data_IF_594342065647
#
_entry.id   IF_594342065647
#
_cell.length_a   1.000
_cell.length_b   1.000
_cell.length_c   1.000
_cell.angle_alpha   90.00
_cell.angle_beta   90.00
_cell.angle_gamma   90.00
#
_symmetry.space_group_name_H-M   'P 1'
#
loop_
_entity.id
_entity.type
_entity.pdbx_description
1 polymer ?
#
# COMPACT_ATOMS: atom_id res chain seq x y z
N UNK A 1 -40.53 45.79 24.88
CA UNK A 1 -41.17 45.56 23.20
C UNK A 1 -40.89 44.20 22.89
N UNK A 2 -41.64 43.20 23.15
CA UNK A 2 -41.20 42.00 22.20
C UNK A 2 -42.24 41.75 20.70
N UNK A 3 -42.12 41.29 20.10
CA UNK A 3 -43.29 40.90 19.25
C UNK A 3 -43.54 40.18 18.99
N UNK A 4 -44.29 39.61 19.02
CA UNK A 4 -45.20 38.21 18.78
C UNK A 4 -45.32 37.98 17.27
N UNK A 5 -44.84 37.49 16.86
CA UNK A 5 -44.74 36.77 15.40
C UNK A 5 -45.74 35.83 15.44
N UNK A 6 -47.20 36.13 14.85
CA UNK A 6 -48.59 35.05 14.51
C UNK A 6 -47.86 33.89 13.00
N UNK A 7 -47.93 33.00 13.43
CA UNK A 7 -47.69 32.27 12.88
C UNK A 7 -49.05 31.11 12.66
N UNK A 8 -49.77 31.45 11.20
CA UNK A 8 -50.90 31.32 11.01
C UNK A 8 -50.78 30.23 9.84
N UNK A 9 -50.47 29.27 9.61
CA UNK A 9 -50.15 27.95 8.44
C UNK A 9 -51.12 27.71 8.38
N UNK A 10 -52.18 27.13 7.32
CA UNK A 10 -53.54 26.88 6.39
C UNK A 10 -53.73 25.94 6.85
N UNK A 11 -54.86 25.33 7.44
CA UNK A 11 -55.04 23.86 8.07
C UNK A 11 -55.26 22.78 6.31
N UNK A 12 -53.84 22.77 6.11
CA UNK A 12 -54.30 22.00 5.09
C UNK A 12 -54.59 20.29 5.24
N UNK A 13 -55.10 19.42 4.93
CA UNK A 13 -55.82 17.98 5.51
C UNK A 13 -54.41 17.21 4.57
N UNK A 14 -53.72 16.74 5.60
CA UNK A 14 -52.26 15.62 4.99
C UNK A 14 -53.26 14.52 3.97
N UNK A 15 -53.62 14.21 3.13
CA UNK A 15 -54.15 12.83 2.80
C UNK A 15 -52.92 12.08 2.92
N UNK A 16 -52.77 10.60 3.63
CA UNK A 16 -51.75 9.74 3.35
C UNK A 16 -51.91 9.33 2.13
N UNK A 17 -50.50 8.99 1.80
CA UNK A 17 -50.36 8.22 0.46
C UNK A 17 -50.75 6.85 0.40
N UNK A 18 -51.43 7.15 -0.65
CA UNK A 18 -51.80 5.21 -0.90
C UNK A 18 -50.85 4.07 -0.51
N UNK A 19 -51.56 3.03 -0.11
CA UNK A 19 -50.67 2.04 0.68
C UNK A 19 -51.10 0.91 0.04
N UNK A 20 -52.33 1.26 -1.10
CA UNK A 20 -52.46 -0.33 -2.21
C UNK A 20 -51.27 -0.60 -2.64
N UNK A 21 -50.95 -2.10 -2.69
CA UNK A 21 -49.60 -2.34 -3.81
C UNK A 21 -49.78 -2.05 -4.92
N UNK A 22 -48.45 -2.53 -5.67
CA UNK A 22 -48.87 -2.20 -6.97
C UNK A 22 -49.56 -2.95 -7.76
N UNK A 23 -50.81 -2.22 -8.67
CA UNK A 23 -51.84 -3.45 -9.71
C UNK A 23 -51.03 -4.14 -10.76
N UNK A 24 -49.57 -3.86 -10.99
CA UNK A 24 -49.43 -4.24 -12.11
C UNK A 24 -48.17 -5.20 -11.73
N UNK A 25 -47.86 -6.07 -12.31
CA UNK A 25 -46.82 -7.25 -12.01
C UNK A 25 -45.38 -6.87 -11.75
N UNK A 26 -45.08 -6.91 -10.53
CA UNK A 26 -44.03 -6.47 -9.85
C UNK A 26 -42.80 -6.68 -10.80
N UNK A 27 -41.43 -6.06 -10.77
CA UNK A 27 -40.28 -6.63 -11.87
C UNK A 27 -39.61 -7.83 -10.63
N UNK A 28 -39.81 -8.17 -9.88
CA UNK A 28 -39.74 -9.70 -9.08
C UNK A 28 -40.20 -10.33 -9.60
N UNK A 29 -41.96 -10.28 -9.83
CA UNK A 29 -42.68 -11.74 -10.45
C UNK A 29 -42.43 -11.84 -11.88
N UNK A 30 -41.99 -10.67 -12.55
CA UNK A 30 -41.37 -10.74 -14.01
C UNK A 30 -40.11 -11.26 -14.39
N UNK A 31 -39.42 -11.07 -13.18
CA UNK A 31 -38.15 -12.07 -13.05
C UNK A 31 -38.38 -13.41 -12.82
N UNK A 32 -39.01 -13.51 -11.66
CA UNK A 32 -39.16 -14.95 -11.14
C UNK A 32 -40.26 -15.81 -12.60
N UNK A 33 -40.96 -15.20 -13.44
CA UNK A 33 -41.81 -15.67 -14.45
C UNK A 33 -40.50 -15.92 -15.58
N UNK A 34 -39.61 -15.29 -15.88
CA UNK A 34 -38.46 -15.90 -16.71
C UNK A 34 -37.02 -16.59 -16.42
N UNK A 35 -37.50 -16.95 -15.16
CA UNK A 35 -36.18 -17.67 -14.44
C UNK A 35 -34.71 -16.79 -14.36
N UNK A 36 -35.04 -15.70 -14.22
CA UNK A 36 -33.83 -14.71 -14.48
C UNK A 36 -32.81 -15.06 -13.20
N UNK A 37 -32.85 -15.41 -12.32
CA UNK A 37 -32.59 -16.24 -10.86
C UNK A 37 -31.97 -17.52 -11.42
N UNK A 38 -32.57 -18.16 -11.61
CA UNK A 38 -32.04 -19.82 -12.32
C UNK A 38 -30.44 -19.67 -13.02
N UNK A 39 -30.74 -18.59 -14.07
CA UNK A 39 -30.26 -18.31 -15.18
C UNK A 39 -28.76 -17.57 -14.59
N UNK A 40 -28.80 -16.96 -13.73
CA UNK A 40 -27.80 -15.76 -12.82
C UNK A 40 -26.72 -16.70 -12.10
N UNK A 41 -27.92 -17.78 -11.48
CA UNK A 41 -26.92 -18.86 -10.57
C UNK A 41 -26.33 -19.47 -11.98
N UNK A 42 -26.48 -20.16 -12.93
CA UNK A 42 -25.92 -21.04 -13.68
C UNK A 42 -24.69 -20.52 -14.19
N UNK A 43 -25.13 -18.75 -14.63
CA UNK A 43 -24.24 -18.27 -14.84
C UNK A 43 -22.78 -18.12 -13.94
N UNK A 44 -23.33 -17.76 -12.80
CA UNK A 44 -22.03 -17.46 -12.10
C UNK A 44 -21.71 -18.76 -11.27
N UNK A 45 -22.32 -19.98 -11.74
CA UNK A 45 -21.70 -21.52 -11.19
C UNK A 45 -20.91 -21.75 -12.37
N UNK A 46 -20.99 -21.19 -13.69
CA UNK A 46 -20.53 -21.39 -15.01
C UNK A 46 -18.50 -20.60 -14.51
N UNK A 47 -18.83 -19.44 -14.18
CA UNK A 47 -17.46 -18.75 -14.11
C UNK A 47 -17.00 -19.49 -13.13
N UNK A 48 -17.40 -19.59 -11.62
CA UNK A 48 -16.80 -19.98 -10.50
C UNK A 48 -16.03 -21.90 -11.16
N UNK A 49 -16.86 -22.49 -12.01
CA UNK A 49 -16.12 -23.39 -12.73
C UNK A 49 -15.30 -23.11 -13.44
N UNK A 50 -15.09 -22.12 -14.42
CA UNK A 50 -14.58 -21.31 -15.28
C UNK A 50 -12.78 -21.15 -14.48
N UNK A 51 -12.96 -20.44 -13.22
CA UNK A 51 -12.14 -20.13 -12.73
C UNK A 51 -11.51 -21.40 -11.79
N UNK A 52 -12.05 -22.08 -10.97
CA UNK A 52 -10.53 -23.49 -10.61
C UNK A 52 -10.65 -24.11 -11.74
N UNK A 53 -10.42 -24.07 -12.89
CA UNK A 53 -10.74 -24.79 -13.95
C UNK A 53 -9.33 -24.44 -14.58
N UNK A 54 -9.19 -22.66 -13.91
CA UNK A 54 -7.89 -21.91 -14.95
C UNK A 54 -7.07 -22.17 -13.40
N UNK A 55 -7.26 -22.40 -12.10
CA UNK A 55 -6.12 -22.36 -11.34
C UNK A 55 -6.17 -23.94 -11.26
N UNK A 56 -6.65 -25.20 -11.69
CA UNK A 56 -6.51 -26.34 -11.84
C UNK A 56 -5.38 -26.55 -12.58
N UNK A 57 -4.93 -25.86 -13.76
CA UNK A 57 -3.86 -25.96 -14.47
C UNK A 57 -2.47 -25.83 -13.97
N UNK A 58 -2.25 -25.46 -13.02
CA UNK A 58 -1.07 -24.90 -12.57
C UNK A 58 -1.50 -25.01 -10.71
N UNK A 59 -1.38 -26.02 -10.46
CA UNK A 59 -1.11 -27.09 -8.74
C UNK A 59 -2.04 -28.01 -8.36
N UNK A 60 -0.61 -29.09 -8.79
CA UNK A 60 -1.04 -30.25 -7.99
C UNK A 60 -0.13 -30.10 -5.89
N UNK A 61 -0.81 -29.69 -5.24
CA UNK A 61 -0.59 -30.04 -3.83
C UNK A 61 -1.25 -29.18 -2.76
N UNK A 62 -2.14 -30.17 -2.17
CA UNK A 62 -2.95 -30.28 -0.94
C UNK A 62 -3.22 -28.81 -0.16
N UNK A 63 -4.63 -28.80 -0.08
CA UNK A 63 -5.14 -28.77 1.10
C UNK A 63 -5.27 -27.54 2.06
N UNK A 64 -6.77 -27.30 2.23
CA UNK A 64 -7.07 -26.75 3.22
C UNK A 64 -8.37 -25.68 3.19
N UNK A 65 -9.66 -26.38 3.51
CA UNK A 65 -11.45 -26.23 3.27
C UNK A 65 -11.19 -24.55 3.75
N UNK A 66 -12.45 -24.00 3.10
CA UNK A 66 -13.74 -23.07 3.47
C UNK A 66 -13.30 -22.21 4.10
N UNK A 67 -14.00 -21.31 3.85
CA UNK A 67 -15.28 -20.59 4.50
C UNK A 67 -14.29 -18.96 4.40
N UNK A 68 -15.54 -17.89 3.59
CA UNK A 68 -15.95 -17.04 3.50
C UNK A 68 -16.83 -16.33 2.79
N UNK A 69 -17.75 -16.55 2.46
CA UNK A 69 -18.89 -16.52 1.77
C UNK A 69 -18.89 -14.28 1.66
N UNK A 70 -17.70 -13.62 1.51
CA UNK A 70 -18.13 -11.95 1.07
C UNK A 70 -18.31 -11.46 -0.27
N UNK A 71 -20.06 -11.55 0.13
CA UNK A 71 -20.88 -10.72 -1.24
C UNK A 71 -19.83 -9.36 -0.97
N UNK A 72 -18.81 -8.81 -1.83
CA UNK A 72 -18.31 -7.55 -2.20
C UNK A 72 -18.63 -7.52 -3.95
N UNK A 73 -19.44 -6.62 -4.06
CA UNK A 73 -19.60 -6.31 -5.36
C UNK A 73 -18.78 -4.99 -6.50
N UNK A 74 -17.86 -5.11 -5.70
CA UNK A 74 -16.44 -4.75 -6.44
C UNK A 74 -15.80 -5.89 -7.40
N UNK A 75 -15.64 -4.98 -8.79
CA UNK A 75 -14.48 -5.95 -9.52
C UNK A 75 -13.30 -6.49 -8.63
N UNK A 76 -12.99 -7.79 -8.42
CA UNK A 76 -12.07 -7.87 -7.55
C UNK A 76 -10.84 -8.01 -8.87
N UNK A 77 -10.05 -6.87 -8.66
CA UNK A 77 -8.38 -7.20 -9.66
C UNK A 77 -7.62 -8.75 -9.11
N UNK A 78 -8.05 -8.80 -10.36
CA UNK A 78 -6.79 -9.82 -10.24
C UNK A 78 -5.53 -9.95 -9.09
N UNK A 79 -5.07 -10.75 -8.60
CA UNK A 79 -3.94 -10.76 -7.41
C UNK A 79 -2.55 -10.05 -7.92
N UNK A 80 -2.26 -10.14 -9.41
CA UNK A 80 -1.13 -10.24 -9.65
C UNK A 80 -1.82 -8.30 -10.25
N UNK A 81 -2.45 -7.70 -10.37
CA UNK A 81 -3.00 -6.12 -10.66
C UNK A 81 -2.85 -5.74 -9.54
N UNK A 82 -3.51 -6.32 -8.39
CA UNK A 82 -3.33 -5.63 -7.20
C UNK A 82 -2.28 -5.26 -6.64
N UNK A 83 -0.68 -6.83 -7.10
CA UNK A 83 0.54 -6.19 -6.53
C UNK A 83 1.45 -5.33 -7.73
N UNK A 84 0.82 -5.29 -8.62
CA UNK A 84 1.53 -4.30 -9.59
C UNK A 84 1.12 -3.01 -9.20
N UNK A 85 -0.13 -3.04 -9.35
CA UNK A 85 -0.82 -1.53 -8.19
C UNK A 85 0.20 -0.94 -7.42
N UNK A 86 0.05 -1.76 -6.33
CA UNK A 86 0.51 -1.37 -5.33
C UNK A 86 1.83 -1.30 -5.00
N UNK A 87 3.31 -2.35 -5.64
CA UNK A 87 4.08 -2.03 -6.63
C UNK A 87 4.21 -0.40 -6.89
N UNK A 88 3.33 -0.17 -7.76
CA UNK A 88 3.81 1.18 -8.20
C UNK A 88 3.29 1.99 -7.39
N UNK A 89 2.25 2.30 -6.72
CA UNK A 89 2.16 3.22 -5.86
C UNK A 89 3.08 3.33 -4.67
N UNK A 90 4.18 2.52 -4.27
CA UNK A 90 5.24 2.36 -3.12
C UNK A 90 6.06 3.19 -4.27
N UNK A 91 6.54 2.78 -5.22
CA UNK A 91 7.79 3.10 -5.55
C UNK A 91 7.81 4.13 -6.55
N UNK A 92 6.74 4.84 -7.11
CA UNK A 92 6.10 6.52 -6.76
C UNK A 92 6.41 7.27 -5.48
N UNK A 93 5.49 6.90 -4.83
CA UNK A 93 5.90 7.68 -3.50
C UNK A 93 7.43 7.75 -2.90
N UNK A 94 8.34 6.62 -2.86
CA UNK A 94 9.62 6.83 -2.85
C UNK A 94 10.73 7.13 -3.79
N UNK A 95 10.16 7.47 -4.99
CA UNK A 95 10.37 7.82 -5.87
C UNK A 95 10.61 9.67 -5.83
N UNK A 96 9.27 10.18 -5.22
CA UNK A 96 9.39 11.50 -5.00
C UNK A 96 9.90 11.72 -3.84
N UNK A 97 9.88 10.92 -2.79
CA UNK A 97 10.73 11.09 -1.41
C UNK A 97 12.39 11.11 -1.36
N UNK A 98 12.93 10.22 -2.70
CA UNK A 98 14.31 10.27 -2.86
C UNK A 98 14.83 11.49 -3.76
N UNK A 99 13.75 11.97 -4.74
CA UNK A 99 14.04 12.77 -5.61
C UNK A 99 14.28 14.25 -4.22
N UNK A 100 13.23 14.47 -3.65
CA UNK A 100 13.04 15.65 -2.85
C UNK A 100 14.21 15.36 -1.93
N UNK A 101 14.91 14.69 -1.28
CA UNK A 101 15.93 14.34 -0.72
C UNK A 101 17.33 14.62 -1.66
N UNK A 102 17.29 14.64 -2.60
CA UNK A 102 18.55 14.53 -3.73
C UNK A 102 18.47 16.25 -4.22
N UNK A 103 17.23 17.06 -4.16
CA UNK A 103 16.68 18.46 -4.43
C UNK A 103 17.14 19.28 -3.20
N UNK A 104 17.14 18.70 -1.61
CA UNK A 104 17.36 18.89 -0.65
C UNK A 104 18.42 18.89 -0.19
N UNK A 105 19.46 17.91 -0.76
CA UNK A 105 20.88 17.85 -0.31
C UNK A 105 21.66 18.46 -1.72
N UNK A 106 21.01 18.76 -2.56
CA UNK A 106 21.92 19.57 -3.39
C UNK A 106 21.46 21.07 -3.08
N UNK A 107 20.72 21.63 -2.80
CA UNK A 107 20.14 22.83 -2.22
C UNK A 107 20.97 23.80 -1.16
N UNK A 108 21.31 21.79 0.01
CA UNK A 108 22.20 22.49 0.96
C UNK A 108 23.57 22.52 0.73
N UNK A 109 24.04 21.92 -0.14
CA UNK A 109 25.87 21.67 -0.36
C UNK A 109 26.67 22.42 -1.37
N UNK A 110 25.41 22.98 -2.51
CA UNK A 110 25.30 22.95 -4.12
C UNK A 110 25.04 24.55 -4.15
N UNK A 111 24.69 25.51 -3.10
CA UNK A 111 23.61 26.38 -3.52
C UNK A 111 23.41 26.79 -5.15
N UNK A 112 24.23 26.90 -6.05
CA UNK A 112 23.88 27.70 -7.42
C UNK A 112 24.14 26.39 -8.48
N UNK A 113 24.16 24.75 -8.44
CA UNK A 113 24.69 24.41 -9.46
C UNK A 113 23.61 23.24 -9.36
N UNK A 114 22.04 23.38 -9.48
CA UNK A 114 21.26 22.04 -9.51
C UNK A 114 21.39 21.63 -10.87
N UNK A 115 22.23 20.69 -11.49
CA UNK A 115 22.10 20.14 -12.99
C UNK A 115 21.03 19.00 -13.09
N UNK A 116 19.52 19.39 -13.28
CA UNK A 116 18.19 18.59 -13.52
C UNK A 116 18.24 18.09 -14.55
N UNK A 117 18.95 17.76 -15.73
CA UNK A 117 19.31 16.14 -16.29
C UNK A 117 19.84 15.29 -15.34
N UNK A 118 20.66 15.13 -14.18
CA UNK A 118 21.13 14.49 -13.48
C UNK A 118 20.26 14.23 -12.53
N UNK A 119 19.55 14.95 -12.03
CA UNK A 119 18.68 14.64 -11.08
C UNK A 119 17.20 13.71 -11.60
N UNK A 120 16.66 14.37 -12.77
CA UNK A 120 15.35 13.41 -13.64
C UNK A 120 16.04 12.02 -13.64
N UNK A 121 17.75 11.65 -14.46
CA UNK A 121 18.40 10.50 -14.46
C UNK A 121 18.57 9.68 -13.73
N UNK A 122 18.80 10.49 -12.26
CA UNK A 122 19.09 9.59 -10.49
C UNK A 122 17.64 9.37 -10.37
N UNK A 123 16.53 10.18 -10.26
CA UNK A 123 15.22 9.63 -9.99
C UNK A 123 15.03 8.63 -11.06
N UNK A 124 14.96 8.74 -11.97
CA UNK A 124 14.41 7.25 -12.79
C UNK A 124 15.13 5.87 -12.50
N UNK A 125 16.46 6.12 -12.37
CA UNK A 125 16.84 4.93 -11.80
C UNK A 125 16.60 4.68 -10.46
N UNK A 126 16.20 5.47 -9.67
CA UNK A 126 15.98 5.24 -7.78
C UNK A 126 14.39 4.74 -8.12
N UNK A 127 13.70 5.68 -8.62
CA UNK A 127 12.79 4.52 -9.15
C UNK A 127 12.22 2.76 -10.06
N UNK A 128 13.47 2.97 -10.80
CA UNK A 128 13.29 1.35 -10.97
C UNK A 128 14.54 0.45 -10.30
N UNK A 129 15.28 0.65 -9.26
CA UNK A 129 15.48 0.12 -7.92
C UNK A 129 14.84 -0.51 -7.00
N UNK A 130 14.21 0.61 -6.82
CA UNK A 130 12.81 0.46 -6.11
C UNK A 130 12.00 0.09 -6.31
N UNK A 131 11.12 -0.38 -7.65
CA UNK A 131 10.55 -1.12 -8.03
C UNK A 131 10.68 -2.53 -7.86
N UNK A 132 12.46 -2.70 -8.49
CA UNK A 132 13.45 -4.54 -8.70
C UNK A 132 12.89 -4.83 -7.01
N UNK A 133 13.80 -3.37 -5.83
CA UNK A 133 13.50 -3.65 -4.46
C UNK A 133 12.15 -4.12 -3.90
N UNK A 134 11.13 -3.50 -3.99
CA UNK A 134 9.40 -3.75 -3.23
C UNK A 134 8.81 -4.89 -3.72
N UNK A 135 8.92 -4.62 -5.37
CA UNK A 135 7.85 -5.96 -5.95
C UNK A 135 8.60 -7.67 -5.02
N UNK A 136 9.89 -8.16 -4.79
CA UNK A 136 9.62 -8.71 -3.93
C UNK A 136 10.03 -8.77 -2.44
N UNK A 137 10.20 -7.58 -1.75
CA UNK A 137 10.26 -7.47 -0.40
C UNK A 137 8.82 -6.72 0.23
N UNK A 138 8.24 -6.83 -0.50
CA UNK A 138 6.86 -5.94 0.19
C UNK A 138 5.97 -7.07 0.45
N UNK A 139 5.10 -6.64 1.42
CA UNK A 139 4.35 -7.73 1.68
C UNK A 139 3.28 -7.92 0.96
N UNK A 140 2.73 -8.79 0.13
CA UNK A 140 1.43 -8.99 -0.66
C UNK A 140 0.77 -9.19 0.14
N UNK A 141 -0.97 -9.23 0.64
CA UNK A 141 -1.73 -9.59 1.30
C UNK A 141 -2.33 -10.96 0.09
N UNK A 142 -2.03 -11.13 -0.95
CA UNK A 142 -2.87 -12.19 -1.41
C UNK A 142 -1.73 -12.95 -2.12
N UNK A 143 -0.27 -12.92 -1.89
CA UNK A 143 0.26 -13.91 -2.33
C UNK A 143 1.72 -13.88 -1.54
N UNK A 144 1.96 -14.75 -0.16
CA UNK A 144 2.68 -14.16 0.42
C UNK A 144 4.33 -15.15 0.43
N UNK A 145 4.35 -15.31 -1.21
CA UNK A 145 5.27 -16.39 -1.26
C UNK A 145 6.50 -15.18 -1.81
N UNK A 146 7.87 -14.94 -1.07
CA UNK A 146 8.76 -14.07 -1.07
C UNK A 146 9.50 -14.66 -1.99
N UNK A 147 9.73 -16.32 -1.94
CA UNK A 147 10.71 -17.03 -2.35
C UNK A 147 9.77 -18.22 -2.76
N UNK A 148 9.95 -19.00 -3.80
CA UNK A 148 9.33 -20.31 -4.28
C UNK A 148 9.83 -21.26 -3.65
N UNK A 149 9.59 -21.89 -2.26
CA UNK A 149 10.56 -22.92 -1.86
C UNK A 149 10.49 -22.48 -0.14
N UNK A 150 10.52 -21.39 0.27
CA UNK A 150 10.14 -21.18 1.70
C UNK A 150 9.03 -21.82 2.50
N UNK A 151 9.06 -22.02 3.84
CA UNK A 151 7.87 -22.71 4.48
C UNK A 151 7.28 -21.23 4.88
N UNK A 152 5.99 -20.69 4.92
CA UNK A 152 5.20 -19.68 4.50
C UNK A 152 5.34 -19.38 5.99
N UNK A 153 5.36 -20.07 7.39
CA UNK A 153 5.32 -19.39 8.86
C UNK A 153 6.92 -18.77 9.12
N UNK A 154 7.72 -19.23 8.21
CA UNK A 154 9.22 -18.48 8.86
C UNK A 154 9.04 -16.93 7.82
N UNK A 155 9.03 -17.01 6.37
CA UNK A 155 8.88 -15.63 5.77
C UNK A 155 8.59 -14.31 6.68
N UNK A 156 7.69 -14.49 7.65
CA UNK A 156 7.23 -12.64 8.07
C UNK A 156 8.28 -12.81 9.05
N UNK A 157 8.98 -13.80 9.65
CA UNK A 157 10.09 -13.58 10.69
C UNK A 157 11.58 -13.07 10.06
N UNK A 158 11.75 -13.95 9.12
CA UNK A 158 12.84 -13.36 8.07
C UNK A 158 12.75 -12.08 7.55
N UNK A 159 11.74 -11.59 7.05
CA UNK A 159 11.02 -10.58 6.57
C UNK A 159 11.50 -9.07 7.66
N UNK A 160 10.84 -9.01 8.62
CA UNK A 160 11.12 -8.32 10.00
C UNK A 160 12.42 -8.41 10.21
N UNK A 161 13.56 -9.47 10.54
CA UNK A 161 14.95 -9.41 10.58
C UNK A 161 15.31 -8.96 9.73
N UNK A 162 15.41 -8.99 8.37
CA UNK A 162 15.76 -8.36 7.09
C UNK A 162 15.84 -7.11 7.08
N UNK A 163 14.58 -6.38 8.02
CA UNK A 163 14.16 -5.07 7.73
C UNK A 163 14.88 -4.28 8.98
N UNK A 164 14.95 -5.29 10.23
CA UNK A 164 15.44 -4.53 11.14
C UNK A 164 17.00 -4.69 11.34
N UNK A 165 17.60 -5.32 10.66
CA UNK A 165 18.80 -5.27 9.88
C UNK A 165 19.06 -4.01 9.50
N UNK A 166 18.63 -3.99 7.82
CA UNK A 166 18.78 -3.01 7.31
C UNK A 166 18.47 -1.81 8.11
N UNK A 167 17.25 -1.25 8.69
CA UNK A 167 17.06 -0.40 9.22
C UNK A 167 18.45 0.28 10.54
N UNK A 168 19.29 -0.39 11.28
CA UNK A 168 19.74 -0.47 11.82
C UNK A 168 21.05 0.31 11.18
N UNK A 169 21.63 -0.39 9.84
CA UNK A 169 22.82 -0.85 9.38
C UNK A 169 22.85 0.56 8.55
N UNK A 170 21.47 0.85 7.85
CA UNK A 170 21.30 1.95 7.32
C UNK A 170 21.20 3.22 8.11
N UNK A 171 20.29 3.74 8.92
CA UNK A 171 20.64 4.40 9.95
C UNK A 171 21.94 5.04 10.75
N UNK A 172 22.52 3.97 11.24
CA UNK A 172 24.22 3.97 11.34
C UNK A 172 24.47 4.77 10.55
N UNK A 173 24.70 4.19 9.41
CA UNK A 173 25.62 4.56 7.96
C UNK A 173 25.27 5.64 7.71
N UNK A 174 23.73 5.92 7.48
CA UNK A 174 23.40 7.46 6.68
C UNK A 174 24.07 9.03 8.29
N UNK A 175 24.13 8.37 9.25
CA UNK A 175 24.62 9.23 10.77
C UNK A 175 26.25 9.01 10.21
N UNK A 176 26.77 8.47 10.14
CA UNK A 176 28.46 8.18 9.84
C UNK A 176 28.43 8.76 8.50
N UNK A 177 28.14 8.89 7.60
CA UNK A 177 28.65 9.27 6.36
C UNK A 177 28.04 10.62 6.72
N UNK A 178 26.90 11.62 6.96
CA UNK A 178 26.75 13.04 7.24
C UNK A 178 27.99 13.42 7.82
N UNK A 179 28.21 12.94 8.88
CA UNK A 179 29.35 13.32 9.99
C UNK A 179 31.26 13.33 9.55
N UNK A 180 30.97 12.04 8.71
CA UNK A 180 32.44 12.10 8.93
C UNK A 180 32.75 12.13 7.10
N UNK A 181 32.49 12.02 6.25
CA UNK A 181 32.63 12.14 4.74
C UNK A 181 32.25 13.42 4.10
N UNK A 182 33.30 14.26 2.98
CA UNK A 182 33.06 15.41 2.31
C UNK A 182 32.14 15.44 1.94
N UNK A 183 31.29 16.80 1.58
CA UNK A 183 29.52 16.93 0.54
C UNK A 183 29.75 16.26 -0.61
N UNK A 184 30.56 15.79 -1.29
CA UNK A 184 30.07 15.59 -2.68
C UNK A 184 29.87 13.77 -2.39
N UNK A 185 30.67 13.41 -1.04
CA UNK A 185 30.31 11.60 -1.25
C UNK A 185 28.66 11.57 0.03
N UNK A 186 28.69 12.80 0.44
CA UNK A 186 26.72 12.63 1.26
C UNK A 186 25.78 12.89 -0.05
N UNK A 187 25.95 13.97 -0.71
CA UNK A 187 25.12 14.46 -2.22
C UNK A 187 25.45 13.32 -2.74
N UNK A 188 26.18 12.35 -3.08
CA UNK A 188 25.40 11.29 -3.91
C UNK A 188 25.00 9.59 -3.26
N UNK A 189 25.10 9.78 -1.63
CA UNK A 189 24.85 8.31 -1.04
C UNK A 189 23.80 8.52 0.00
N UNK A 190 23.56 9.97 0.26
CA UNK A 190 22.88 10.15 1.55
C UNK A 190 20.85 9.76 0.86
N UNK A 191 20.25 10.62 -0.30
CA UNK A 191 19.29 10.51 -0.77
C UNK A 191 19.09 9.13 -1.27
N UNK A 192 19.52 7.92 -1.56
CA UNK A 192 18.99 6.38 -1.55
C UNK A 192 18.81 6.27 -0.45
N UNK A 193 19.91 6.37 0.19
CA UNK A 193 20.06 5.45 1.48
C UNK A 193 19.51 6.02 2.45
N UNK A 194 19.08 6.92 2.76
CA UNK A 194 17.82 8.19 3.72
C UNK A 194 16.41 6.89 3.24
N UNK A 195 16.26 7.06 1.98
CA UNK A 195 14.95 6.62 1.24
C UNK A 195 14.62 4.98 1.82
N UNK A 196 16.29 4.09 1.73
CA UNK A 196 15.99 2.90 2.20
C UNK A 196 15.98 2.33 3.52
N UNK A 197 16.42 3.53 4.73
CA UNK A 197 16.15 3.42 5.84
C UNK A 197 15.10 3.73 5.98
N UNK A 198 14.11 5.10 5.80
CA UNK A 198 12.65 5.39 5.80
C UNK A 198 11.76 3.80 6.02
N UNK A 199 12.39 3.85 4.42
CA UNK A 199 11.58 2.34 3.99
C UNK A 199 11.23 1.21 5.29
N UNK A 200 12.44 0.46 5.25
CA UNK A 200 12.86 -0.47 6.11
C UNK A 200 12.16 0.57 7.57
N UNK A 201 11.88 0.74 8.08
CA UNK A 201 11.33 1.56 9.54
C UNK A 201 9.95 1.49 9.40
N UNK A 202 9.25 2.08 8.29
CA UNK A 202 7.80 1.94 7.57
C UNK A 202 7.36 0.66 7.42
N UNK A 203 8.30 -0.30 7.01
CA UNK A 203 7.88 -2.01 7.08
C UNK A 203 7.80 -2.39 8.22
N UNK A 204 9.14 -2.19 9.38
CA UNK A 204 8.41 -2.93 10.45
C UNK A 204 7.49 -2.68 11.48
N UNK A 205 6.66 -3.94 12.11
CA UNK A 205 6.08 -3.92 13.04
C UNK A 205 6.93 -2.58 14.38
N UNK A 206 5.97 -2.02 15.18
CA UNK A 206 6.13 -1.24 15.90
C UNK A 206 6.80 -1.31 17.17
N UNK A 207 7.02 -2.04 17.87
CA UNK A 207 7.92 -2.68 18.57
C UNK A 207 9.67 -2.43 18.22
N UNK A 208 9.18 -3.03 16.85
CA UNK A 208 11.05 -3.35 16.20
C UNK A 208 11.47 -1.93 15.66
N UNK A 209 10.39 -1.11 15.06
CA UNK A 209 10.76 0.00 14.87
C UNK A 209 11.20 0.79 15.74
N UNK A 210 10.43 0.99 16.94
CA UNK A 210 11.14 1.57 18.06
C UNK A 210 12.52 1.40 18.35
N UNK A 211 12.50 0.26 18.33
CA UNK A 211 13.71 -0.48 19.22
C UNK A 211 14.94 -0.24 17.97
N UNK A 212 14.64 0.08 16.34
CA UNK A 212 15.64 0.22 15.72
C UNK A 212 16.48 1.44 15.48
N UNK A 213 15.22 2.89 16.16
CA UNK A 213 15.23 3.73 15.99
C UNK A 213 16.03 4.47 17.51
N UNK A 214 15.64 3.53 18.43
CA UNK A 214 16.60 3.69 19.67
C UNK A 214 17.91 3.33 19.71
N UNK A 215 18.06 2.14 18.93
CA UNK A 215 19.90 1.82 18.13
C UNK A 215 20.18 2.83 17.44
N UNK A 216 19.83 2.89 16.27
CA UNK A 216 20.25 3.85 15.65
C UNK A 216 21.13 5.37 16.59
N UNK A 217 19.67 6.22 17.17
CA UNK A 217 19.53 7.05 18.71
C UNK A 217 21.28 6.53 19.50
N UNK A 218 21.35 5.65 19.63
CA UNK A 218 22.31 5.18 21.08
C UNK A 218 23.79 5.38 20.14
N UNK A 219 23.75 5.12 18.76
CA UNK A 219 24.49 5.03 18.19
C UNK A 219 25.49 6.82 18.25
N UNK A 220 24.57 7.72 17.64
CA UNK A 220 24.39 8.70 17.39
C UNK A 220 25.29 9.52 18.93
N UNK A 221 24.71 9.28 19.83
CA UNK A 221 25.45 9.46 21.57
C UNK A 221 26.43 8.84 21.55
N UNK A 222 26.78 7.58 21.98
CA UNK A 222 27.89 6.86 22.01
C UNK A 222 29.17 7.44 21.05
N UNK A 223 28.90 8.10 19.79
CA UNK A 223 29.89 8.43 18.77
C UNK A 223 30.34 9.48 19.26
N UNK A 224 29.73 10.64 20.27
CA UNK A 224 29.64 11.68 20.66
C UNK A 224 29.60 13.00 19.26
N UNK A 225 28.48 12.32 18.23
CA UNK A 225 28.31 13.55 17.09
C UNK A 225 27.12 14.26 17.48
N UNK A 226 28.23 15.66 17.97
CA UNK A 226 26.98 16.92 18.83
C UNK A 226 26.05 17.11 17.68
N UNK A 227 24.90 17.06 17.72
CA UNK A 227 24.11 18.47 17.54
C UNK A 227 23.95 19.68 17.47
N UNK A 228 24.97 20.34 17.03
CA UNK A 228 24.94 21.72 17.48
C UNK A 228 24.26 22.59 16.29
#
# INVERSE_FOLDING_TARGET
>A
MAKKRGDRSPNLKLRQPDRSGPSTKTLLELAEERDLFVLAKNKEDANKKAKRAETHGESIQRGGEDGDDGDDDGAELSPTTERILDTILWTISLAMLHFTLDVLVQHQFSADRVVWAKVWTRAGQALLVFAMLFYPLHPHPSNPSILPGLPKRVQPIIRQSIFFVASICAGCYLIHITNTYGYMAVMKRAPPVGCLWVWSVIELDLPWAVLSLASAGSFLLLKGYSIR
#
